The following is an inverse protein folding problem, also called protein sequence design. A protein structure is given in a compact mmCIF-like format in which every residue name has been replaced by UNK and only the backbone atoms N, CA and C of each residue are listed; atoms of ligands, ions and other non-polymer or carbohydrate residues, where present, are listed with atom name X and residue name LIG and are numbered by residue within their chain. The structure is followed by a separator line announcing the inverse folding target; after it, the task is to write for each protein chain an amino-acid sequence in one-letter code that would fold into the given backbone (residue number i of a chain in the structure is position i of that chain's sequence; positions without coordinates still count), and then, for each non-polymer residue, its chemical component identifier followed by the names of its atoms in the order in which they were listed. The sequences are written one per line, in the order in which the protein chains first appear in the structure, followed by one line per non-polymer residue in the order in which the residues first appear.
data_IF_147294309625
#
_entry.id   IF_147294309625
#
_cell.length_a   1.000
_cell.length_b   1.000
_cell.length_c   1.000
_cell.angle_alpha   90.00
_cell.angle_beta   90.00
_cell.angle_gamma   90.00
#
_symmetry.space_group_name_H-M   'P 1'
#
loop_
_entity.id
_entity.type
_entity.pdbx_description
1 polymer ?
#
# COMPACT_ATOMS: atom_id res chain seq x y z
N UNK A 1 23.96 0.77 -62.67
CA UNK A 1 23.37 0.23 -62.09
C UNK A 1 23.17 0.24 -60.60
N UNK A 2 21.88 0.98 -60.41
CA UNK A 2 21.63 1.60 -58.82
C UNK A 2 20.42 0.13 -58.02
N UNK A 3 21.05 -1.06 -57.34
CA UNK A 3 20.53 -1.83 -56.69
C UNK A 3 19.26 -1.52 -55.38
N UNK A 4 17.98 -1.11 -55.71
CA UNK A 4 16.98 -0.84 -54.68
C UNK A 4 16.94 -2.06 -53.65
N UNK A 5 16.92 -2.15 -52.30
CA UNK A 5 16.22 -3.57 -51.20
C UNK A 5 15.56 -3.04 -50.63
N UNK A 6 14.34 -4.01 -51.08
CA UNK A 6 13.17 -4.03 -50.82
C UNK A 6 13.24 -4.68 -49.38
N UNK A 7 13.24 -4.16 -48.06
CA UNK A 7 12.66 -5.17 -46.79
C UNK A 7 11.33 -4.68 -46.58
N UNK A 8 11.32 -6.20 -46.43
CA UNK A 8 9.91 -6.76 -46.53
C UNK A 8 9.47 -6.75 -44.80
N UNK A 9 8.33 -6.85 -44.46
CA UNK A 9 7.89 -6.52 -42.97
C UNK A 9 7.38 -8.05 -42.86
N UNK A 10 7.69 -8.61 -42.17
CA UNK A 10 7.12 -9.89 -41.38
C UNK A 10 6.27 -9.63 -39.79
N UNK A 11 5.08 -9.52 -39.88
CA UNK A 11 4.11 -9.89 -39.03
C UNK A 11 4.18 -11.14 -38.58
N UNK A 12 4.48 -11.65 -37.43
CA UNK A 12 4.41 -12.88 -36.37
C UNK A 12 3.10 -12.77 -35.89
N UNK A 13 2.06 -13.60 -36.12
CA UNK A 13 1.08 -13.86 -35.83
C UNK A 13 1.24 -14.80 -34.02
N UNK A 14 0.28 -14.93 -33.03
CA UNK A 14 -0.59 -15.09 -32.42
C UNK A 14 -0.37 -17.04 -32.44
N UNK A 15 0.00 -17.42 -31.37
CA UNK A 15 0.03 -19.19 -31.11
C UNK A 15 -0.88 -19.84 -29.73
N UNK A 16 -2.07 -19.63 -29.38
CA UNK A 16 -2.60 -20.02 -28.71
C UNK A 16 -3.08 -21.98 -28.85
N UNK A 17 -2.28 -22.57 -27.94
CA UNK A 17 -1.94 -23.33 -27.79
C UNK A 17 -2.19 -24.13 -26.23
N UNK A 18 -2.90 -24.29 -25.00
CA UNK A 18 -3.26 -25.45 -24.61
C UNK A 18 -2.39 -26.58 -24.29
N UNK A 19 -2.10 -26.11 -23.27
CA UNK A 19 -1.45 -27.64 -21.94
C UNK A 19 -2.83 -27.74 -20.56
N UNK A 20 -3.49 -28.39 -20.91
CA UNK A 20 -4.43 -29.16 -20.19
C UNK A 20 -3.43 -30.60 -19.44
N UNK A 21 -2.94 -30.22 -18.85
CA UNK A 21 -2.38 -31.92 -18.20
C UNK A 21 -3.21 -31.96 -16.36
N UNK A 22 -4.21 -32.68 -16.00
CA UNK A 22 -4.57 -33.35 -15.34
C UNK A 22 -3.76 -33.97 -14.34
N UNK A 23 -3.51 -33.33 -13.15
CA UNK A 23 -3.59 -34.30 -12.16
C UNK A 23 -4.27 -34.28 -11.06
N UNK A 24 -5.38 -35.37 -11.38
CA UNK A 24 -5.97 -35.42 -9.88
C UNK A 24 -5.38 -36.23 -8.85
N UNK A 25 -4.84 -36.01 -7.98
CA UNK A 25 -4.34 -36.57 -6.59
C UNK A 25 -5.19 -36.40 -5.15
N UNK A 26 -5.83 -37.14 -4.99
CA UNK A 26 -7.13 -37.54 -3.73
C UNK A 26 -6.25 -36.97 -2.02
N UNK A 27 -6.48 -35.90 -1.81
CA UNK A 27 -6.21 -36.41 -0.12
C UNK A 27 -7.07 -35.06 0.95
N UNK A 28 -8.07 -35.55 1.24
CA UNK A 28 -8.82 -35.23 1.88
C UNK A 28 -8.37 -35.27 3.59
N UNK A 29 -7.75 -33.80 4.02
CA UNK A 29 -8.06 -34.33 5.59
C UNK A 29 -8.98 -33.08 5.62
N UNK A 30 -10.54 -33.09 6.29
CA UNK A 30 -10.88 -31.96 7.59
C UNK A 30 -10.35 -32.51 8.51
N UNK A 31 -9.60 -31.39 8.82
CA UNK A 31 -9.45 -30.57 10.45
C UNK A 31 -10.46 -29.49 11.15
N UNK A 32 -11.61 -30.19 11.50
CA UNK A 32 -12.47 -29.41 12.26
C UNK A 32 -11.44 -28.94 13.93
N UNK A 33 -12.17 -28.15 14.52
CA UNK A 33 -12.01 -27.43 16.20
C UNK A 33 -10.91 -27.50 16.38
N UNK A 34 -10.15 -26.29 16.95
CA UNK A 34 -10.39 -26.05 17.93
C UNK A 34 -10.10 -24.38 17.68
N UNK A 35 -11.69 -23.89 18.35
CA UNK A 35 -11.89 -22.96 18.24
C UNK A 35 -11.54 -22.29 20.50
N UNK A 36 -10.97 -22.62 21.00
CA UNK A 36 -10.28 -22.04 22.31
C UNK A 36 -10.83 -20.66 22.61
N UNK A 37 -12.19 -20.86 23.06
CA UNK A 37 -12.94 -20.18 24.18
C UNK A 37 -11.82 -19.59 25.44
N UNK A 38 -10.89 -18.43 25.05
CA UNK A 38 -10.35 -17.71 26.14
C UNK A 38 -11.26 -16.57 26.68
N UNK A 39 -12.03 -17.29 27.55
CA UNK A 39 -12.87 -16.30 28.65
C UNK A 39 -12.17 -15.80 29.54
N UNK A 40 -12.27 -14.22 28.66
CA UNK A 40 -11.57 -13.53 29.65
C UNK A 40 -12.49 -12.36 30.19
N UNK A 41 -13.16 -12.38 31.91
CA UNK A 41 -14.13 -11.68 32.06
C UNK A 41 -13.00 -11.33 32.96
N UNK A 42 -13.13 -9.83 32.58
CA UNK A 42 -12.71 -8.43 33.12
C UNK A 42 -14.19 -7.61 33.25
N UNK A 43 -14.09 -7.47 34.78
CA UNK A 43 -15.01 -6.80 35.01
C UNK A 43 -15.09 -5.01 34.26
N UNK A 44 -16.26 -4.67 34.56
CA UNK A 44 -16.38 -3.05 35.13
C UNK A 44 -15.92 -1.99 34.65
N UNK A 45 -16.16 -1.14 33.96
CA UNK A 45 -16.02 0.54 33.81
C UNK A 45 -17.38 1.37 33.34
N UNK A 46 -17.34 2.24 34.45
CA UNK A 46 -18.84 2.46 34.02
C UNK A 46 -19.54 3.55 32.87
N UNK A 47 -20.42 3.66 32.55
CA UNK A 47 -21.42 4.30 31.61
C UNK A 47 -20.90 6.39 31.77
N UNK A 48 -20.49 7.10 31.27
CA UNK A 48 -19.81 8.47 30.86
C UNK A 48 -21.08 8.47 30.23
N UNK A 49 -22.15 9.42 31.33
CA UNK A 49 -23.52 10.08 30.76
C UNK A 49 -23.15 10.82 29.47
N UNK A 50 -24.26 10.86 28.62
CA UNK A 50 -24.39 11.73 27.58
C UNK A 50 -24.86 12.80 28.13
N UNK A 51 -24.58 13.98 28.45
CA UNK A 51 -25.11 15.28 28.71
C UNK A 51 -25.53 16.23 27.51
N UNK A 52 -27.10 16.36 27.52
CA UNK A 52 -28.10 17.21 26.27
C UNK A 52 -27.42 18.54 26.71
N UNK A 53 -26.81 19.13 25.67
CA UNK A 53 -26.75 20.65 25.09
C UNK A 53 -27.99 21.08 25.02
N UNK A 54 -28.67 21.51 26.10
CA UNK A 54 -29.84 22.04 25.21
C UNK A 54 -29.24 23.74 24.88
N UNK A 55 -30.33 24.62 24.01
CA UNK A 55 -29.78 25.68 23.61
C UNK A 55 -29.64 26.77 24.30
N UNK A 56 -29.08 27.97 23.48
CA UNK A 56 -29.29 29.13 24.14
C UNK A 56 -29.86 30.24 22.85
N UNK A 57 -31.05 30.33 22.67
CA UNK A 57 -31.13 31.60 21.34
C UNK A 57 -31.17 32.63 22.66
N UNK A 58 -30.14 33.60 22.08
CA UNK A 58 -29.79 35.03 22.26
C UNK A 58 -29.79 35.91 21.56
N UNK A 59 -30.70 37.22 21.51
CA UNK A 59 -31.19 38.22 20.04
C UNK A 59 -30.08 39.17 20.52
N UNK A 60 -29.70 39.66 19.10
CA UNK A 60 -29.46 40.65 18.44
C UNK A 60 -28.59 41.81 19.70
N UNK A 61 -27.72 42.85 18.86
CA UNK A 61 -27.89 44.19 17.79
C UNK A 61 -26.13 44.89 17.53
N UNK A 62 -26.47 45.52 16.43
CA UNK A 62 -25.59 45.82 15.68
C UNK A 62 -23.97 45.89 15.45
N UNK A 63 -23.90 46.39 14.09
CA UNK A 63 -22.84 47.49 14.18
C UNK A 63 -21.10 46.35 13.53
N UNK A 64 -21.15 46.54 12.85
CA UNK A 64 -19.58 46.02 12.14
C UNK A 64 -19.79 45.90 10.41
N UNK A 65 -18.79 46.73 9.39
CA UNK A 65 -19.07 46.61 8.13
C UNK A 65 -18.77 45.08 7.69
N UNK A 66 -19.82 44.90 6.36
CA UNK A 66 -19.60 43.83 5.87
C UNK A 66 -17.93 43.26 5.02
N UNK A 67 -16.85 42.66 5.45
CA UNK A 67 -15.93 42.20 5.13
C UNK A 67 -16.02 40.99 4.14
N UNK A 68 -16.21 41.66 2.57
CA UNK A 68 -16.18 40.56 1.78
C UNK A 68 -14.60 40.20 1.27
N UNK A 69 -14.66 39.09 1.80
CA UNK A 69 -13.59 37.98 1.37
C UNK A 69 -13.70 37.27 0.09
N UNK A 70 -13.59 38.09 -1.46
CA UNK A 70 -13.37 37.76 -2.50
C UNK A 70 -11.74 37.14 -2.80
N UNK A 71 -11.64 35.92 -2.91
CA UNK A 71 -10.38 35.15 -3.77
C UNK A 71 -10.27 34.31 -4.46
N UNK A 72 -10.62 34.79 -5.91
CA UNK A 72 -10.29 34.29 -6.87
C UNK A 72 -9.03 34.47 -7.48
N UNK A 73 -8.94 33.50 -7.94
CA UNK A 73 -7.15 33.02 -8.34
C UNK A 73 -6.94 34.85 -9.62
N UNK A 74 -5.92 34.97 -9.75
CA UNK A 74 -5.11 34.47 -10.64
C UNK A 74 -3.69 33.64 -10.61
N UNK A 75 -3.15 33.53 -11.20
CA UNK A 75 -1.78 33.37 -12.11
C UNK A 75 -0.47 34.09 -11.81
N UNK A 76 0.65 34.06 -11.51
CA UNK A 76 1.56 34.77 -11.55
C UNK A 76 2.87 34.35 -11.41
N UNK A 77 4.11 34.29 -11.53
CA UNK A 77 5.14 33.82 -11.26
C UNK A 77 6.49 34.67 -10.26
N UNK A 78 7.16 33.97 -9.38
CA UNK A 78 8.27 34.20 -8.85
C UNK A 78 8.67 34.81 -7.25
N UNK A 79 9.80 34.00 -7.14
CA UNK A 79 10.44 34.02 -5.85
C UNK A 79 10.07 34.82 -4.62
N UNK A 80 11.00 33.92 -3.40
CA UNK A 80 11.10 34.53 -2.15
C UNK A 80 10.99 33.67 -1.25
N UNK A 81 12.07 33.06 -0.84
CA UNK A 81 12.18 31.87 -0.20
C UNK A 81 11.68 32.14 1.28
N UNK A 82 11.35 31.19 2.29
CA UNK A 82 11.19 31.00 3.74
C UNK A 82 11.38 28.87 3.71
N UNK A 83 12.39 28.88 4.65
CA UNK A 83 13.04 27.81 5.19
C UNK A 83 12.21 27.36 6.09
N UNK A 84 11.54 26.02 6.77
CA UNK A 84 12.29 25.41 7.53
C UNK A 84 10.94 24.02 7.14
N UNK A 85 11.58 23.10 6.46
CA UNK A 85 10.76 21.62 6.55
C UNK A 85 11.71 20.94 6.82
N UNK A 86 12.03 20.12 7.48
CA UNK A 86 13.50 18.97 7.95
C UNK A 86 12.65 17.57 7.18
N UNK A 87 14.01 17.92 5.99
CA UNK A 87 14.19 16.53 5.31
C UNK A 87 13.68 15.71 4.49
N UNK A 88 13.09 16.40 2.97
CA UNK A 88 12.59 16.19 1.98
C UNK A 88 13.67 15.56 1.32
N UNK A 89 14.86 14.60 1.61
CA UNK A 89 15.91 14.21 0.79
C UNK A 89 15.09 13.52 -0.02
N UNK A 90 15.21 14.15 -1.66
CA UNK A 90 14.75 13.03 -2.41
C UNK A 90 15.31 11.88 -2.80
N UNK A 91 14.31 11.21 -3.43
CA UNK A 91 14.15 9.92 -3.51
C UNK A 91 15.28 9.29 -4.59
N UNK A 92 16.60 9.45 -4.19
CA UNK A 92 17.51 8.71 -4.26
C UNK A 92 17.03 7.29 -4.52
N UNK A 93 17.23 6.24 -4.96
CA UNK A 93 16.90 4.85 -4.71
C UNK A 93 17.59 4.48 -3.55
N UNK A 94 17.55 4.68 -2.56
CA UNK A 94 17.98 3.91 -1.12
C UNK A 94 17.40 2.49 -1.15
N UNK A 95 18.89 1.94 -2.07
CA UNK A 95 18.65 0.30 -1.49
C UNK A 95 18.90 0.05 -0.25
N UNK A 96 17.79 -0.74 0.20
CA UNK A 96 18.11 -1.03 1.52
C UNK A 96 19.48 -1.68 1.49
N UNK A 97 19.83 -1.62 3.35
CA UNK A 97 21.00 -2.19 3.36
C UNK A 97 21.31 -3.63 3.37
N UNK A 98 20.23 -4.17 3.25
CA UNK A 98 20.13 -5.84 3.41
C UNK A 98 20.07 -6.53 1.93
N UNK A 99 20.13 -7.70 1.81
CA UNK A 99 20.32 -8.39 0.51
C UNK A 99 18.93 -8.73 0.35
N UNK A 100 18.50 -8.13 -0.82
CA UNK A 100 16.74 -8.16 -1.57
C UNK A 100 17.20 -9.10 -2.96
N UNK A 101 18.16 -9.04 -3.72
CA UNK A 101 18.19 -9.28 -4.83
C UNK A 101 17.55 -10.57 -5.43
N UNK A 102 17.23 -11.84 -4.60
CA UNK A 102 16.61 -12.89 -4.72
C UNK A 102 14.86 -12.38 -4.68
N UNK A 103 14.27 -11.61 -3.76
CA UNK A 103 13.29 -11.37 -3.63
C UNK A 103 12.46 -10.27 -4.93
N UNK A 104 13.47 -9.32 -4.82
CA UNK A 104 13.87 -8.47 -6.05
C UNK A 104 13.44 -9.18 -7.68
N UNK A 105 14.29 -10.65 -7.60
CA UNK A 105 13.94 -11.16 -8.78
C UNK A 105 12.93 -11.75 -9.32
N UNK A 106 12.10 -12.70 -8.08
CA UNK A 106 11.01 -12.97 -8.02
C UNK A 106 9.63 -12.04 -8.28
N UNK A 107 9.72 -10.80 -7.63
CA UNK A 107 8.97 -9.72 -7.81
C UNK A 107 9.09 -9.64 -8.97
N UNK A 108 9.74 -9.01 -9.82
CA UNK A 108 10.30 -8.60 -11.18
C UNK A 108 8.88 -9.59 -12.05
N UNK A 109 9.67 -11.10 -12.00
CA UNK A 109 8.98 -12.12 -12.97
C UNK A 109 7.08 -11.99 -12.46
N UNK A 110 7.02 -12.12 -11.01
CA UNK A 110 5.36 -11.60 -10.69
C UNK A 110 4.79 -10.92 -11.16
N UNK A 111 5.24 -9.68 -11.22
CA UNK A 111 4.57 -8.01 -11.27
C UNK A 111 4.45 -7.87 -12.56
N UNK A 112 5.55 -8.86 -13.48
CA UNK A 112 5.60 -8.62 -15.31
C UNK A 112 4.45 -9.47 -15.70
N UNK A 113 4.33 -10.27 -14.76
CA UNK A 113 2.82 -11.56 -15.58
C UNK A 113 1.29 -10.87 -14.97
N UNK A 114 1.54 -10.35 -13.73
CA UNK A 114 0.37 -9.53 -12.74
C UNK A 114 -0.14 -7.94 -13.74
N UNK A 115 0.93 -7.65 -14.23
CA UNK A 115 0.61 -6.09 -15.09
C UNK A 115 0.81 -6.65 -16.70
N UNK A 116 0.53 -8.05 -17.29
CA UNK A 116 0.14 -8.12 -18.83
C UNK A 116 -1.11 -8.00 -18.64
N UNK A 117 -1.49 -7.54 -19.78
CA UNK A 117 -3.08 -7.67 -20.17
C UNK A 117 -3.55 -8.98 -20.53
N UNK A 118 -4.12 -9.17 -19.47
CA UNK A 118 -5.15 -10.40 -19.16
C UNK A 118 -4.61 -11.39 -18.14
N UNK A 119 -3.46 -10.85 -17.27
CA UNK A 119 -3.50 -11.34 -16.20
C UNK A 119 -4.48 -11.54 -14.98
N UNK A 120 -4.43 -12.83 -14.55
CA UNK A 120 -5.27 -13.42 -13.93
C UNK A 120 -5.55 -12.97 -12.35
N UNK A 121 -6.52 -13.48 -11.54
CA UNK A 121 -6.23 -13.73 -10.34
C UNK A 121 -4.79 -14.24 -10.10
N UNK A 122 -4.68 -15.47 -10.17
CA UNK A 122 -3.42 -16.17 -9.46
C UNK A 122 -2.05 -15.28 -9.96
N UNK A 123 -2.52 -14.57 -11.42
CA UNK A 123 -0.42 -14.08 -11.84
C UNK A 123 -0.55 -12.10 -10.14
N UNK A 124 -2.02 -12.34 -10.32
CA UNK A 124 -1.65 -10.65 -9.44
C UNK A 124 -1.38 -11.61 -8.08
N UNK A 125 -2.35 -13.01 -7.43
CA UNK A 125 -1.74 -13.66 -6.12
C UNK A 125 -0.35 -13.66 -5.94
N UNK A 126 0.16 -14.63 -7.23
CA UNK A 126 1.54 -14.82 -6.96
C UNK A 126 2.85 -13.23 -6.90
N UNK A 127 2.43 -12.16 -7.39
CA UNK A 127 2.66 -10.64 -7.35
C UNK A 127 2.45 -10.72 -6.03
N UNK A 128 1.75 -10.54 -5.66
CA UNK A 128 1.10 -9.92 -3.40
C UNK A 128 1.98 -11.06 -3.20
N UNK A 129 2.11 -12.10 -3.32
CA UNK A 129 2.56 -13.32 -2.22
C UNK A 129 4.69 -13.13 -2.68
N UNK A 130 4.63 -12.49 -3.60
CA UNK A 130 6.19 -12.01 -3.46
C UNK A 130 6.79 -10.79 -2.70
N UNK A 131 5.35 -9.98 -3.36
CA UNK A 131 5.49 -8.55 -2.46
C UNK A 131 5.72 -8.85 -0.71
N UNK A 132 5.05 -9.58 -0.16
CA UNK A 132 4.10 -9.95 0.93
C UNK A 132 5.87 -10.47 1.43
N UNK A 133 6.27 -11.91 0.96
CA UNK A 133 7.65 -11.97 1.45
C UNK A 133 8.79 -11.20 1.96
N UNK A 134 9.15 -9.79 0.56
CA UNK A 134 10.07 -9.36 0.66
C UNK A 134 9.87 -7.94 2.08
N UNK A 135 7.95 -7.78 1.87
CA UNK A 135 7.99 -7.16 3.54
C UNK A 135 7.84 -7.89 4.24
N UNK A 136 7.63 -9.23 4.67
CA UNK A 136 8.10 -9.51 6.01
C UNK A 136 9.50 -9.60 6.26
N UNK A 137 10.24 -10.06 5.35
CA UNK A 137 11.88 -9.64 5.76
C UNK A 137 12.04 -8.18 5.98
N UNK A 138 11.54 -7.60 5.23
CA UNK A 138 12.04 -6.08 5.92
C UNK A 138 11.76 -5.51 7.47
N UNK A 139 10.33 -6.17 7.68
CA UNK A 139 9.60 -5.99 9.00
C UNK A 139 10.63 -6.87 9.99
N UNK A 140 11.06 -8.38 9.40
CA UNK A 140 11.31 -8.99 10.03
C UNK A 140 13.39 -8.56 10.67
N UNK A 141 13.31 -8.11 9.89
CA UNK A 141 15.01 -7.73 10.32
C UNK A 141 15.10 -6.73 11.68
N UNK A 142 13.82 -5.97 12.28
CA UNK A 142 13.89 -5.73 12.99
C UNK A 142 14.15 -4.16 12.97
N UNK A 143 14.52 -3.32 11.83
CA UNK A 143 15.06 -2.36 11.53
C UNK A 143 14.22 -1.17 11.51
N UNK A 144 14.03 0.24 12.14
CA UNK A 144 13.01 1.36 11.77
C UNK A 144 13.17 1.89 10.70
N UNK A 145 14.44 2.18 10.00
CA UNK A 145 14.71 2.26 9.06
C UNK A 145 13.87 1.46 7.70
N UNK A 146 13.63 0.17 7.66
CA UNK A 146 13.60 -0.59 6.92
C UNK A 146 11.96 -0.86 6.45
N UNK A 147 11.47 -0.73 7.57
CA UNK A 147 9.76 -0.53 8.00
C UNK A 147 9.17 0.63 6.38
N UNK A 148 9.75 1.63 6.37
CA UNK A 148 9.63 2.04 4.53
C UNK A 148 9.24 1.11 4.03
N UNK A 149 10.27 0.47 3.74
CA UNK A 149 10.35 -0.58 2.21
C UNK A 149 9.26 -1.71 3.18
N UNK A 150 8.92 -2.46 3.86
CA UNK A 150 7.73 -3.43 4.22
C UNK A 150 6.58 -2.21 3.83
N UNK A 151 6.25 -1.61 4.65
CA UNK A 151 4.97 -0.64 4.40
C UNK A 151 4.71 -0.16 2.61
N UNK A 152 5.61 -0.07 2.01
CA UNK A 152 5.65 -0.05 0.72
C UNK A 152 5.28 -1.29 -0.39
N UNK A 153 5.90 -2.03 0.78
CA UNK A 153 5.18 -3.57 0.00
C UNK A 153 4.22 -4.21 0.24
N UNK A 154 3.76 -3.85 1.91
CA UNK A 154 2.63 -4.19 1.91
C UNK A 154 1.30 -3.41 1.03
N UNK A 155 1.27 -2.65 1.38
CA UNK A 155 0.47 -1.47 -0.09
C UNK A 155 0.61 -2.21 -1.49
N UNK A 156 1.27 -2.75 -1.83
CA UNK A 156 1.53 -3.09 -2.76
C UNK A 156 0.54 -4.54 -2.95
N UNK A 157 0.71 -5.49 -1.79
CA UNK A 157 -0.28 -6.29 -1.52
C UNK A 157 -1.55 -6.68 -1.71
N UNK A 158 -1.90 -5.40 -0.86
CA UNK A 158 -3.39 -4.83 -1.29
C UNK A 158 -4.04 -4.51 -2.14
N UNK A 159 -3.14 -3.96 -3.04
CA UNK A 159 -3.33 -3.36 -3.98
C UNK A 159 -3.53 -4.78 -5.13
N UNK A 160 -2.81 -6.09 -5.18
CA UNK A 160 -3.56 -6.97 -5.63
C UNK A 160 -4.19 -8.19 -5.04
N UNK A 161 -4.17 -8.16 -3.52
CA UNK A 161 -5.45 -8.70 -3.03
C UNK A 161 -5.71 -7.98 -1.48
N UNK A 162 -6.81 -6.75 -1.87
CA UNK A 162 -7.02 -6.26 -0.42
C UNK A 162 -7.88 -7.09 0.46
N UNK A 163 -8.22 -8.24 0.29
CA UNK A 163 -8.45 -9.47 1.83
C UNK A 163 -7.34 -9.91 2.44
N UNK A 164 -6.05 -9.80 1.88
CA UNK A 164 -4.92 -10.05 2.65
C UNK A 164 -4.78 -9.54 4.26
N UNK A 165 -5.48 -10.68 4.68
CA UNK A 165 -5.77 -9.72 6.44
C UNK A 165 -3.91 -9.09 7.29
N UNK A 166 -3.12 -10.44 6.52
CA UNK A 166 -1.62 -10.60 7.14
C UNK A 166 -1.01 -9.24 6.73
N UNK A 167 -1.20 -8.80 5.44
CA UNK A 167 -0.43 -7.71 5.10
C UNK A 167 -1.14 -6.29 5.75
N UNK A 168 -2.42 -6.31 5.95
CA UNK A 168 -3.52 -5.35 6.59
C UNK A 168 -2.74 -5.74 7.94
N UNK A 169 -2.90 -6.18 8.86
CA UNK A 169 -2.52 -6.56 10.41
C UNK A 169 -0.76 -6.09 10.52
N UNK A 170 0.10 -6.50 9.45
CA UNK A 170 1.37 -6.35 9.65
C UNK A 170 1.99 -4.95 9.29
N UNK A 171 0.81 -4.07 8.40
CA UNK A 171 0.93 -2.85 8.09
C UNK A 171 0.39 -1.67 9.31
N UNK A 172 -0.65 -2.55 9.93
CA UNK A 172 -0.97 -1.68 10.78
C UNK A 172 0.05 -1.86 11.85
N UNK A 173 1.14 -3.06 12.57
CA UNK A 173 2.00 -3.05 13.68
C UNK A 173 2.52 -2.10 13.21
N UNK A 174 3.12 -2.24 11.90
CA UNK A 174 4.41 -0.97 12.08
C UNK A 174 4.24 0.25 12.08
N UNK A 175 3.12 0.69 11.71
CA UNK A 175 1.97 2.36 11.56
C UNK A 175 2.38 2.58 13.30
N UNK A 176 1.87 1.22 14.07
CA UNK A 176 1.81 1.78 15.66
C UNK A 176 3.30 1.77 16.10
N UNK A 177 4.38 1.33 15.42
CA UNK A 177 5.79 1.20 16.10
C UNK A 177 6.37 2.68 15.86
N UNK A 178 6.12 3.39 14.35
CA UNK A 178 6.31 4.62 14.37
C UNK A 178 5.68 5.19 15.43
N UNK A 179 3.92 5.34 15.19
CA UNK A 179 3.55 6.23 16.65
C UNK A 179 4.14 5.98 17.88
N UNK A 180 4.55 4.91 18.46
CA UNK A 180 5.01 4.79 19.51
C UNK A 180 6.70 5.58 20.07
N UNK A 181 6.93 5.76 19.04
CA UNK A 181 8.31 6.08 18.38
C UNK A 181 8.71 7.96 18.79
N UNK A 182 6.98 8.21 19.06
CA UNK A 182 6.98 9.63 18.59
C UNK A 182 7.16 9.88 16.93
N UNK A 183 7.50 8.95 16.21
CA UNK A 183 8.07 9.39 14.71
C UNK A 183 6.65 9.57 13.79
N UNK A 184 6.67 10.59 12.91
CA UNK A 184 5.60 10.32 11.69
C UNK A 184 5.81 9.19 10.61
N UNK A 185 3.80 8.53 10.38
CA UNK A 185 3.92 7.68 9.26
C UNK A 185 4.85 7.76 8.04
N UNK A 186 5.71 7.50 7.63
CA UNK A 186 6.07 7.72 6.26
C UNK A 186 5.06 7.50 5.06
N UNK A 187 4.86 8.35 4.15
CA UNK A 187 4.04 8.49 2.87
C UNK A 187 4.48 7.50 1.91
N UNK A 188 4.39 6.27 1.98
CA UNK A 188 5.28 5.86 0.68
C UNK A 188 4.13 5.76 -0.45
N UNK A 189 4.51 6.76 -1.44
CA UNK A 189 3.73 6.69 -2.42
C UNK A 189 3.92 4.93 -3.46
#
# INVERSE_FOLDING_TARGET
MRIAITTTTAALSLSVAAAIALLAGCAATNSNNNSATLSNANASRPAVASSPIAGSAGTTTADGPPISSAHGAPTGAAAGNTANAPGGTSAAAEKPDVDTAEFDAKIAQADAKAKAGGATAVDKKAAATAYLARANFFRDAGQPRLYKFALRDYKRVLAYQPDNAEAREKSDEIVAIYQSMGRPVPEVQ
#
